data_IF_545637796769
#
_entry.id   IF_545637796769
#
_cell.length_a   1.000
_cell.length_b   1.000
_cell.length_c   1.000
_cell.angle_alpha   90.00
_cell.angle_beta   90.00
_cell.angle_gamma   90.00
#
_symmetry.space_group_name_H-M   'P 1'
#
loop_
_entity.id
_entity.type
_entity.pdbx_description
1 polymer ?
#
# COMPACT_ATOMS: atom_id res chain seq x y z
N UNK A 1 -4.00 11.29 6.17
CA UNK A 1 -3.97 10.21 6.98
C UNK A 1 -4.78 9.07 5.18
N UNK A 2 -4.83 9.90 4.68
CA UNK A 2 -5.57 9.11 3.79
C UNK A 2 -4.26 8.81 2.29
N UNK A 3 -3.71 7.37 1.79
CA UNK A 3 -2.78 7.49 1.23
C UNK A 3 -2.84 5.59 0.81
N UNK A 4 -1.44 5.20 0.92
CA UNK A 4 -1.17 3.96 0.74
C UNK A 4 -1.87 2.38 1.81
N UNK A 5 -2.27 3.16 2.64
CA UNK A 5 -3.12 2.69 3.43
C UNK A 5 -4.59 2.51 3.31
N UNK A 6 -5.02 3.36 2.22
CA UNK A 6 -6.37 2.43 1.57
C UNK A 6 -6.63 0.81 1.08
N UNK A 7 -5.21 0.55 0.39
CA UNK A 7 -4.72 -0.74 -0.37
C UNK A 7 -4.77 -1.58 0.25
N UNK A 8 -4.33 -1.67 1.63
CA UNK A 8 -4.66 -2.78 3.19
C UNK A 8 -6.19 -2.82 3.39
N UNK A 9 -6.53 -2.08 3.73
CA UNK A 9 -7.61 -2.19 3.97
C UNK A 9 -8.44 -3.29 3.57
N UNK A 10 -8.74 -3.73 2.33
CA UNK A 10 -9.81 -4.61 1.84
C UNK A 10 -9.05 -6.17 2.34
N UNK A 11 -7.88 -6.06 2.16
CA UNK A 11 -7.41 -7.45 2.96
C UNK A 11 -7.51 -7.46 4.25
N UNK A 12 -7.27 -6.69 4.99
CA UNK A 12 -7.45 -6.83 6.46
C UNK A 12 -8.87 -6.92 7.14
N UNK A 13 -10.04 -6.48 6.15
CA UNK A 13 -11.32 -6.83 6.21
C UNK A 13 -11.81 -8.44 5.86
N UNK A 14 -11.07 -8.90 4.80
CA UNK A 14 -10.99 -10.37 4.58
C UNK A 14 -10.17 -11.35 5.49
N UNK A 15 -9.49 -10.68 5.96
CA UNK A 15 -9.18 -11.70 7.03
C UNK A 15 -9.68 -11.93 8.53
N UNK A 16 -10.22 -10.42 9.14
CA UNK A 16 -11.03 -10.34 9.76
C UNK A 16 -12.58 -10.99 9.60
N UNK A 17 -13.00 -11.10 8.54
CA UNK A 17 -14.23 -11.26 8.38
C UNK A 17 -15.40 -9.68 8.16
N UNK A 18 -16.28 -9.82 7.08
CA UNK A 18 -17.17 -9.00 6.77
C UNK A 18 -17.26 -8.26 8.08
N UNK A 19 -18.51 -8.96 8.86
CA UNK A 19 -18.94 -8.26 9.90
C UNK A 19 -18.43 -7.78 11.22
N UNK A 20 -17.60 -8.76 11.68
CA UNK A 20 -16.41 -8.73 12.81
C UNK A 20 -15.56 -7.44 12.62
N UNK A 21 -14.70 -7.72 11.26
CA UNK A 21 -14.16 -6.64 10.40
C UNK A 21 -14.75 -5.16 10.48
N UNK A 22 -15.95 -5.02 10.33
CA UNK A 22 -16.53 -3.79 10.18
C UNK A 22 -16.64 -3.21 11.84
N UNK A 23 -17.38 -4.31 12.71
CA UNK A 23 -17.37 -3.73 14.19
C UNK A 23 -15.76 -3.34 14.90
N UNK A 24 -14.45 -4.01 14.07
CA UNK A 24 -13.00 -3.79 14.72
C UNK A 24 -12.82 -2.30 14.05
N UNK A 25 -13.52 -2.36 12.52
CA UNK A 25 -12.98 -0.89 12.14
C UNK A 25 -13.68 0.71 12.92
N UNK A 26 -14.82 0.34 13.46
CA UNK A 26 -15.78 1.30 14.12
C UNK A 26 -14.84 1.36 15.57
N UNK A 27 -14.97 0.36 16.66
CA UNK A 27 -14.01 0.26 17.71
C UNK A 27 -12.57 1.06 17.41
N UNK A 28 -11.92 0.77 16.14
CA UNK A 28 -10.29 1.38 16.32
C UNK A 28 -11.01 2.94 16.01
N UNK A 29 -11.45 2.98 15.18
CA UNK A 29 -11.87 4.27 14.56
C UNK A 29 -12.29 4.93 15.71
N UNK A 30 -12.73 4.72 17.00
CA UNK A 30 -13.47 5.38 17.97
C UNK A 30 -12.08 5.60 18.97
N UNK A 31 -11.58 5.15 18.93
CA UNK A 31 -9.96 4.64 19.87
C UNK A 31 -9.15 5.36 19.54
N UNK A 32 -8.92 5.66 18.05
CA UNK A 32 -8.56 6.95 17.54
C UNK A 32 -8.40 7.50 17.63
N UNK A 33 -9.58 8.24 17.40
CA UNK A 33 -10.23 9.43 17.41
C UNK A 33 -10.27 9.91 19.10
N UNK A 34 -10.58 9.18 20.34
CA UNK A 34 -10.52 9.49 21.66
C UNK A 34 -9.01 9.84 22.13
N UNK A 35 -8.17 8.65 21.51
CA UNK A 35 -6.92 9.10 21.95
C UNK A 35 -5.90 10.21 21.03
N UNK A 36 -6.69 10.52 20.23
CA UNK A 36 -6.12 12.35 19.42
C UNK A 36 -7.03 13.13 20.14
N UNK A 37 -7.71 12.99 20.52
CA UNK A 37 -9.00 14.36 21.13
C UNK A 37 -8.07 14.48 23.38
N UNK A 38 -7.36 13.28 23.79
CA UNK A 38 -6.73 13.20 24.97
C UNK A 38 -5.29 13.86 24.05
N UNK A 39 -4.90 13.63 23.87
CA UNK A 39 -3.74 14.55 22.95
C UNK A 39 -3.87 15.91 22.69
N UNK A 40 -4.82 16.44 21.76
CA UNK A 40 -4.89 17.99 21.48
C UNK A 40 -5.40 18.51 23.05
N UNK A 41 -6.22 17.75 24.08
CA UNK A 41 -6.44 18.40 25.11
C UNK A 41 -4.91 18.53 26.38
N UNK A 42 -4.41 17.27 26.58
CA UNK A 42 -3.49 17.50 27.00
C UNK A 42 -2.81 19.32 27.47
N UNK A 43 -1.88 19.89 26.11
CA UNK A 43 -1.64 20.91 26.22
C UNK A 43 -2.54 22.85 27.33
N UNK A 44 -3.72 22.31 27.08
CA UNK A 44 -4.22 23.07 27.85
C UNK A 44 -4.36 23.57 29.45
N UNK A 45 -3.93 21.78 30.20
CA UNK A 45 -3.82 21.87 31.59
C UNK A 45 -2.44 22.63 32.35
N UNK A 46 -1.32 22.98 31.09
CA UNK A 46 -0.56 23.98 31.44
C UNK A 46 -0.12 25.44 31.04
N UNK A 47 -0.81 25.95 31.95
CA UNK A 47 -0.80 26.95 32.10
C UNK A 47 0.68 28.34 31.83
N UNK A 48 1.90 27.85 31.75
CA UNK A 48 2.80 27.90 31.81
C UNK A 48 3.70 27.86 31.10
N UNK A 49 4.02 27.26 30.23
CA UNK A 49 5.25 27.82 29.05
C UNK A 49 4.67 27.88 27.46
N UNK A 50 5.48 28.56 26.78
CA UNK A 50 4.96 29.13 25.92
C UNK A 50 4.76 28.40 24.54
N UNK A 51 3.09 28.63 23.88
CA UNK A 51 2.30 27.59 23.83
C UNK A 51 2.88 27.19 22.23
N UNK A 52 3.99 28.07 21.75
CA UNK A 52 3.89 28.00 20.11
C UNK A 52 5.30 26.77 19.51
N UNK A 53 5.55 26.32 20.74
CA UNK A 53 6.43 25.17 19.96
C UNK A 53 6.76 24.16 20.97
N UNK A 54 5.84 23.44 21.68
CA UNK A 54 5.89 22.67 22.60
C UNK A 54 5.27 21.15 21.99
N UNK A 55 5.98 20.58 21.94
CA UNK A 55 6.18 19.06 20.86
C UNK A 55 5.21 18.05 21.72
N UNK A 56 4.61 17.25 20.79
CA UNK A 56 4.13 15.84 22.03
C UNK A 56 5.64 14.95 23.07
N UNK A 57 6.52 14.99 22.68
CA UNK A 57 7.67 14.66 23.50
C UNK A 57 7.69 15.41 24.53
N UNK A 58 7.68 16.45 24.60
CA UNK A 58 8.17 17.28 25.90
C UNK A 58 6.29 17.07 26.46
N UNK A 59 5.46 16.82 26.06
CA UNK A 59 4.29 16.51 26.82
C UNK A 59 4.58 15.23 27.52
N UNK A 60 5.01 14.23 26.85
CA UNK A 60 4.76 13.01 27.51
C UNK A 60 6.46 13.12 28.51
N UNK A 61 7.52 13.92 28.42
CA UNK A 61 8.41 14.14 29.49
C UNK A 61 7.88 14.67 30.67
N UNK A 62 6.50 15.48 30.15
CA UNK A 62 6.05 16.21 31.51
C UNK A 62 5.13 15.41 32.59
N UNK A 63 4.25 14.60 31.90
CA UNK A 63 3.55 13.33 32.44
C UNK A 63 4.21 12.34 32.72
N UNK A 64 5.06 11.51 31.93
CA UNK A 64 5.64 10.36 31.99
C UNK A 64 7.07 10.33 32.68
N UNK A 65 7.57 11.43 32.36
CA UNK A 65 9.13 11.58 33.06
C UNK A 65 9.82 11.23 32.28
N UNK A 66 11.21 11.07 32.27
CA UNK A 66 12.22 10.48 31.77
C UNK A 66 12.66 9.30 30.90
N UNK A 67 11.71 8.47 31.77
CA UNK A 67 11.18 7.17 30.57
C UNK A 67 10.03 7.41 29.60
N UNK A 68 8.97 8.17 30.05
CA UNK A 68 8.29 8.03 28.58
C UNK A 68 8.86 8.89 27.48
N UNK A 69 9.49 9.96 27.49
CA UNK A 69 9.90 10.76 26.62
C UNK A 69 10.96 9.97 25.81
N UNK A 70 11.88 9.15 26.43
CA UNK A 70 12.09 7.55 25.74
C UNK A 70 11.88 7.07 24.99
N UNK A 71 10.74 6.73 25.68
CA UNK A 71 9.91 5.44 25.21
C UNK A 71 9.04 5.98 23.75
N UNK A 72 8.51 7.58 23.61
CA UNK A 72 7.87 8.41 22.65
C UNK A 72 8.77 8.00 21.55
N UNK A 73 10.12 8.65 21.82
CA UNK A 73 11.01 9.06 20.69
C UNK A 73 10.96 7.84 20.22
N UNK A 74 11.29 6.54 20.65
CA UNK A 74 11.63 5.30 20.19
C UNK A 74 11.06 4.48 19.31
N UNK A 75 9.12 5.24 19.86
CA UNK A 75 8.12 4.30 19.24
C UNK A 75 7.85 5.53 17.82
N UNK A 76 7.88 6.93 17.63
CA UNK A 76 8.31 7.35 16.66
C UNK A 76 9.38 7.17 15.88
N UNK A 77 10.29 6.64 15.87
CA UNK A 77 11.61 6.28 14.84
C UNK A 77 10.85 5.05 14.74
N UNK A 78 10.37 3.70 14.83
CA UNK A 78 9.68 2.76 14.32
C UNK A 78 8.69 2.89 13.66
N UNK A 79 7.46 3.74 14.06
CA UNK A 79 6.75 3.94 12.98
C UNK A 79 6.89 4.44 11.88
N UNK A 80 8.18 5.53 11.83
CA UNK A 80 8.66 6.18 10.71
C UNK A 80 9.53 4.90 9.81
N UNK A 81 10.62 4.58 9.94
CA UNK A 81 11.35 3.22 9.29
C UNK A 81 10.19 1.99 9.44
N UNK A 82 9.10 1.58 9.64
CA UNK A 82 8.02 1.09 9.40
C UNK A 82 7.57 1.60 8.19
N UNK A 83 6.84 3.18 8.18
CA UNK A 83 6.21 3.60 7.14
C UNK A 83 7.19 3.64 5.59
N UNK A 84 8.62 3.70 5.99
CA UNK A 84 9.76 4.18 4.41
C UNK A 84 9.68 2.57 3.93
N UNK A 85 9.84 1.07 4.59
CA UNK A 85 10.04 0.57 3.98
C UNK A 85 8.85 -0.21 3.29
N UNK A 86 7.01 -0.15 4.06
CA UNK A 86 6.07 -0.18 3.08
C UNK A 86 6.36 0.51 2.13
N UNK A 87 5.95 1.94 1.88
CA UNK A 87 6.64 2.54 0.96
C UNK A 87 7.45 2.18 -0.30
N UNK A 88 8.42 1.96 -0.07
CA UNK A 88 9.88 1.34 -0.70
C UNK A 88 9.42 -0.21 -1.16
N UNK A 89 8.70 -1.15 -0.65
CA UNK A 89 7.74 -2.36 -0.88
C UNK A 89 6.82 -2.30 -2.09
N UNK A 90 5.64 -0.94 -1.74
CA UNK A 90 4.85 -0.57 -2.60
C UNK A 90 5.42 0.08 -4.14
N UNK A 91 6.39 1.12 -3.83
CA UNK A 91 6.93 1.45 -5.13
C UNK A 91 7.47 0.29 -5.90
N UNK A 92 8.16 -0.11 -5.54
CA UNK A 92 8.39 -1.38 -6.32
C UNK A 92 7.61 -2.42 -6.99
N UNK A 93 6.79 -2.94 -6.40
CA UNK A 93 5.90 -3.42 -6.49
C UNK A 93 4.82 -2.75 -8.28
N UNK A 94 4.77 -1.12 -7.67
CA UNK A 94 4.08 -0.56 -9.08
C UNK A 94 4.88 -0.23 -10.41
N UNK A 95 6.31 -0.05 -9.75
CA UNK A 95 7.35 0.41 -11.18
C UNK A 95 7.89 -1.15 -11.90
N UNK A 96 7.70 -2.41 -10.94
CA UNK A 96 7.47 -3.46 -11.76
C UNK A 96 6.06 -4.02 -12.57
N UNK A 97 4.89 -3.49 -12.29
CA UNK A 97 3.49 -3.43 -13.28
C UNK A 97 3.49 -2.68 -14.43
N UNK A 98 4.40 -1.66 -13.89
CA UNK A 98 4.41 -0.16 -14.86
C UNK A 98 5.86 -0.75 -15.96
N UNK A 99 6.42 -1.48 -15.40
CA UNK A 99 7.46 -2.15 -16.79
C UNK A 99 6.81 -3.14 -17.36
N UNK A 100 6.37 -4.31 -17.15
CA UNK A 100 5.64 -5.28 -17.91
C UNK A 100 4.42 -4.35 -18.55
N UNK A 101 3.82 -3.73 -18.11
CA UNK A 101 2.72 -2.84 -19.10
C UNK A 101 3.74 -2.00 -20.44
N UNK A 102 4.38 -1.83 -20.36
CA UNK A 102 5.27 -0.68 -21.31
C UNK A 102 5.38 -1.83 -21.99
N UNK A 103 6.45 -2.99 -21.93
CA UNK A 103 6.75 -4.13 -22.31
C UNK A 103 5.80 -4.88 -23.33
N UNK A 104 4.71 -5.07 -23.03
CA UNK A 104 3.41 -5.69 -23.65
C UNK A 104 3.21 -4.41 -24.70
N UNK A 105 3.36 -3.10 -24.46
CA UNK A 105 2.83 -2.20 -25.38
C UNK A 105 3.85 -1.64 -26.74
N UNK A 106 5.48 -1.58 -26.06
CA UNK A 106 6.11 -1.94 -27.10
C UNK A 106 6.63 -2.97 -28.05
N UNK A 107 5.92 -4.51 -27.39
CA UNK A 107 6.11 -5.76 -28.28
C UNK A 107 4.69 -5.92 -28.84
N UNK A 108 3.78 -5.60 -29.36
CA UNK A 108 2.50 -6.29 -29.38
C UNK A 108 2.60 -7.51 -30.37
N UNK A 109 2.77 -8.15 -29.54
CA UNK A 109 2.66 -9.73 -30.02
C UNK A 109 1.48 -9.94 -31.53
N UNK A 110 1.48 -10.48 -32.15
CA UNK A 110 0.43 -10.42 -33.29
C UNK A 110 -0.48 -11.42 -32.61
N UNK A 111 -0.43 -11.84 -31.72
CA UNK A 111 -2.09 -12.83 -31.03
C UNK A 111 -2.73 -12.09 -30.74
N UNK A 112 -2.91 -10.46 -30.11
CA UNK A 112 -3.85 -9.86 -29.38
C UNK A 112 -5.15 -9.46 -30.87
N UNK A 113 -4.83 -10.05 -31.25
CA UNK A 113 -6.61 -10.30 -32.70
C UNK A 113 -7.08 -11.24 -31.97
N UNK A 114 -7.76 -11.76 -30.84
CA UNK A 114 -9.18 -11.95 -30.74
C UNK A 114 -9.70 -10.94 -30.07
N UNK A 115 -10.50 -10.45 -30.42
CA UNK A 115 -11.36 -9.45 -29.72
C UNK A 115 -12.64 -10.74 -29.15
N UNK A 116 -11.79 -11.04 -27.94
CA UNK A 116 -12.33 -11.94 -26.97
C UNK A 116 -13.34 -10.65 -25.99
N UNK A 117 -14.40 -10.50 -25.96
CA UNK A 117 -15.21 -9.27 -25.52
C UNK A 117 -14.31 -9.33 -23.97
N UNK A 118 -14.19 -7.87 -23.54
CA UNK A 118 -13.28 -7.58 -22.19
C UNK A 118 -14.47 -8.29 -21.43
N UNK A 119 -13.86 -9.04 -20.39
CA UNK A 119 -14.64 -9.83 -19.21
C UNK A 119 -15.01 -8.25 -18.41
N UNK A 120 -16.07 -8.00 -17.97
CA UNK A 120 -16.68 -6.77 -17.85
C UNK A 120 -16.23 -6.92 -16.36
N UNK A 121 -15.79 -8.07 -15.60
CA UNK A 121 -14.98 -7.95 -14.46
C UNK A 121 -13.28 -9.20 -14.35
N UNK A 122 -12.65 -8.92 -15.19
CA UNK A 122 -11.37 -9.72 -14.97
C UNK A 122 -10.78 -9.68 -13.49
N UNK A 123 -10.10 -10.97 -12.52
CA UNK A 123 -10.30 -10.73 -11.57
C UNK A 123 -8.68 -11.73 -11.61
N UNK A 124 -7.67 -11.20 -11.02
CA UNK A 124 -6.58 -11.58 -11.58
C UNK A 124 -5.84 -12.00 -10.32
N UNK A 125 -6.09 -13.69 -9.44
CA UNK A 125 -5.28 -14.27 -8.63
C UNK A 125 -4.21 -14.59 -8.76
N UNK A 126 -3.19 -14.22 -8.40
CA UNK A 126 -1.72 -14.18 -8.88
C UNK A 126 -1.54 -14.99 -7.30
N UNK A 127 -1.17 -16.00 -7.35
CA UNK A 127 -0.90 -17.03 -6.41
C UNK A 127 0.54 -16.86 -7.01
N UNK A 128 1.77 -16.77 -5.54
CA UNK A 128 3.34 -17.26 -6.02
C UNK A 128 3.50 -17.96 -6.47
N UNK A 129 3.35 -18.25 -8.21
CA UNK A 129 4.16 -19.30 -8.60
C UNK A 129 5.44 -20.04 -8.65
N UNK A 130 6.19 -19.55 -7.26
CA UNK A 130 7.28 -19.49 -6.90
C UNK A 130 7.79 -21.06 -6.07
N UNK A 131 6.80 -21.69 -6.66
CA UNK A 131 6.84 -23.53 -5.96
C UNK A 131 6.92 -24.85 -6.82
N UNK A 132 6.26 -23.94 -8.31
CA UNK A 132 6.24 -25.03 -9.22
C UNK A 132 7.17 -25.25 -10.89
N UNK A 133 7.98 -25.86 -10.76
CA UNK A 133 9.18 -25.58 -11.57
C UNK A 133 8.70 -24.80 -12.99
N UNK A 134 9.63 -24.07 -13.69
CA UNK A 134 9.43 -23.39 -14.74
C UNK A 134 8.91 -24.28 -16.06
N UNK A 135 7.80 -23.90 -16.48
CA UNK A 135 7.02 -24.63 -17.89
C UNK A 135 7.88 -23.61 -19.17
N UNK A 136 8.90 -24.91 -19.51
CA UNK A 136 9.87 -24.03 -20.77
C UNK A 136 8.50 -23.38 -21.61
N UNK A 137 8.22 -22.41 -22.57
CA UNK A 137 7.94 -21.42 -22.97
C UNK A 137 9.03 -21.62 -24.27
N UNK A 138 8.57 -22.60 -24.86
CA UNK A 138 10.13 -22.54 -26.39
C UNK A 138 9.13 -21.36 -26.91
N UNK A 139 9.20 -19.92 -27.09
CA UNK A 139 8.74 -18.93 -28.27
C UNK A 139 10.30 -18.05 -28.61
N UNK A 140 10.26 -18.08 -29.72
CA UNK A 140 11.70 -17.16 -30.20
C UNK A 140 11.52 -15.96 -30.28
N UNK A 141 11.79 -15.57 -28.75
CA UNK A 141 11.25 -13.79 -28.71
C UNK A 141 12.82 -12.90 -28.80
N UNK A 142 12.63 -11.65 -29.78
CA UNK A 142 13.77 -10.71 -29.96
C UNK A 142 14.61 -10.43 -28.66
N UNK A 143 15.76 -10.69 -28.76
CA UNK A 143 16.66 -10.32 -27.41
C UNK A 143 16.71 -8.64 -27.59
N UNK A 144 16.47 -8.12 -26.92
CA UNK A 144 16.35 -6.69 -26.30
C UNK A 144 17.56 -6.18 -25.41
N UNK A 145 18.57 -5.87 -26.01
CA UNK A 145 19.92 -5.48 -24.55
C UNK A 145 20.63 -6.12 -23.96
N UNK A 146 21.70 -6.59 -24.49
CA UNK A 146 22.84 -7.52 -23.92
C UNK A 146 22.43 -9.33 -24.07
N UNK A 147 21.81 -9.44 -24.73
CA UNK A 147 21.26 -11.07 -25.02
C UNK A 147 20.84 -11.53 -23.59
N UNK A 148 19.99 -10.59 -22.42
CA UNK A 148 19.36 -11.45 -21.79
C UNK A 148 17.84 -11.46 -22.01
N UNK A 149 17.03 -12.28 -21.82
CA UNK A 149 15.42 -11.47 -21.75
C UNK A 149 15.02 -11.11 -20.75
N UNK A 150 14.10 -10.37 -21.23
CA UNK A 150 13.16 -9.21 -20.77
C UNK A 150 13.02 -9.41 -19.24
N UNK A 151 12.08 -10.82 -18.83
CA UNK A 151 12.56 -11.78 -17.63
C UNK A 151 13.15 -12.47 -17.32
N UNK A 152 14.18 -11.98 -17.53
CA UNK A 152 15.21 -12.52 -16.31
C UNK A 152 16.00 -10.90 -16.39
N UNK A 153 16.01 -9.83 -16.84
CA UNK A 153 16.38 -8.81 -16.48
C UNK A 153 15.26 -7.83 -15.41
N UNK A 154 13.98 -8.06 -15.47
CA UNK A 154 13.01 -7.39 -14.94
C UNK A 154 12.11 -8.81 -13.75
N UNK A 155 13.21 -8.32 -12.32
CA UNK A 155 13.08 -9.46 -11.89
C UNK A 155 12.04 -8.73 -10.45
N UNK A 156 10.98 -9.05 -10.19
CA UNK A 156 10.60 -8.46 -8.71
C UNK A 156 11.22 -7.89 -7.82
N UNK A 157 11.80 -9.33 -7.32
CA UNK A 157 12.69 -9.53 -5.88
C UNK A 157 13.82 -8.61 -5.97
N UNK A 158 14.88 -8.62 -6.88
CA UNK A 158 15.78 -7.75 -6.99
C UNK A 158 16.04 -6.87 -7.87
N UNK A 159 16.23 -6.83 -9.16
CA UNK A 159 16.54 -5.82 -10.33
C UNK A 159 15.71 -4.48 -10.24
N UNK A 160 14.51 -4.34 -9.71
CA UNK A 160 13.57 -3.52 -9.40
C UNK A 160 13.66 -2.66 -8.47
N UNK A 161 13.54 -3.29 -7.55
CA UNK A 161 14.19 -2.45 -6.10
C UNK A 161 15.26 -2.00 -5.87
N UNK A 162 16.64 -2.11 -6.50
CA UNK A 162 17.82 -2.04 -6.39
C UNK A 162 18.05 -0.53 -7.11
N UNK A 163 16.86 -0.90 -8.72
CA UNK A 163 16.66 0.42 -9.86
C UNK A 163 16.43 1.43 -8.88
N UNK A 164 15.31 0.99 -8.38
CA UNK A 164 14.82 1.90 -7.04
C UNK A 164 15.58 2.90 -6.15
N UNK A 165 16.55 1.99 -5.21
CA UNK A 165 17.28 2.55 -4.65
C UNK A 165 18.18 3.57 -5.03
N UNK A 166 18.82 3.36 -6.22
CA UNK A 166 19.53 4.00 -7.22
C UNK A 166 19.35 5.72 -7.82
N UNK A 167 17.57 5.40 -8.17
CA UNK A 167 17.40 6.11 -8.66
C UNK A 167 16.75 7.42 -7.02
N UNK A 168 16.38 6.92 -6.16
CA UNK A 168 15.94 7.68 -4.78
C UNK A 168 16.93 7.94 -4.16
N UNK A 169 18.26 7.28 -4.38
CA UNK A 169 19.17 8.20 -4.11
C UNK A 169 20.22 9.67 -4.46
N UNK A 170 19.57 9.12 -5.99
CA UNK A 170 19.78 10.47 -6.64
C UNK A 170 18.93 11.50 -6.33
N UNK A 171 18.00 11.34 -5.97
CA UNK A 171 16.46 12.11 -5.93
C UNK A 171 17.07 13.07 -4.18
N UNK A 172 17.48 12.37 -3.50
CA UNK A 172 17.72 12.78 -1.95
C UNK A 172 18.87 13.92 -2.14
N UNK A 173 20.00 13.96 -3.36
CA UNK A 173 21.07 14.65 -3.56
C UNK A 173 20.87 15.97 -3.92
N UNK A 174 19.51 16.13 -4.12
CA UNK A 174 18.87 17.68 -4.79
C UNK A 174 18.78 18.39 -3.48
N UNK A 175 19.91 19.13 -3.28
CA UNK A 175 20.02 20.19 -2.66
C UNK A 175 18.45 21.04 -2.25
N UNK A 176 17.59 20.74 -3.25
CA UNK A 176 16.17 22.08 -2.42
C UNK A 176 15.19 21.20 -1.79
N UNK A 177 14.30 21.43 -0.82
CA UNK A 177 13.17 20.35 -0.17
C UNK A 177 12.12 21.37 -1.27
N UNK A 178 12.34 21.74 -1.68
CA UNK A 178 10.92 23.00 -2.21
C UNK A 178 10.51 21.90 -4.10
N UNK A 179 11.16 21.20 -4.05
CA UNK A 179 10.73 20.37 -4.76
C UNK A 179 9.83 19.17 -4.46
N UNK A 180 10.53 18.82 -3.45
CA UNK A 180 9.41 17.33 -2.82
C UNK A 180 8.18 18.13 -2.20
N UNK A 181 7.87 19.11 -1.74
CA UNK A 181 5.98 20.10 -1.23
C UNK A 181 5.85 19.85 -2.68
N UNK A 182 6.12 20.28 -3.76
CA UNK A 182 5.23 19.88 -5.47
C UNK A 182 4.85 18.64 -5.53
N UNK A 183 5.20 17.78 -4.79
CA UNK A 183 4.77 16.55 -4.82
C UNK A 183 3.48 16.14 -4.26
N UNK A 184 3.23 16.85 -3.55
CA UNK A 184 1.62 16.89 -2.53
C UNK A 184 0.82 16.96 -3.45
N UNK A 185 0.85 17.60 -4.51
CA UNK A 185 -0.35 17.68 -5.36
C UNK A 185 -0.55 16.58 -6.28
N UNK A 186 0.34 15.98 -6.67
CA UNK A 186 0.42 14.44 -7.21
C UNK A 186 -0.27 13.38 -6.05
N UNK A 187 0.00 13.54 -4.71
CA UNK A 187 -0.84 12.41 -3.85
C UNK A 187 -1.92 12.76 -3.71
N UNK A 188 -2.59 14.05 -3.96
CA UNK A 188 -3.92 14.26 -3.97
C UNK A 188 -4.48 13.55 -5.36
N UNK A 189 -4.07 13.81 -6.53
CA UNK A 189 -4.71 13.17 -8.43
C UNK A 189 -4.83 11.60 -7.47
N UNK A 190 -3.22 10.78 -6.89
CA UNK A 190 -3.63 9.77 -7.12
C UNK A 190 -5.01 8.82 -6.14
N UNK A 191 -4.98 9.90 -4.90
CA UNK A 191 -6.01 9.09 -4.15
C UNK A 191 -7.64 9.58 -5.42
N UNK A 192 -7.52 10.21 -5.39
CA UNK A 192 -8.92 10.99 -5.92
C UNK A 192 -9.16 9.47 -7.32
N UNK A 193 -7.92 9.63 -8.08
CA UNK A 193 -7.94 8.31 -8.93
C UNK A 193 -8.36 7.44 -8.63
N UNK A 194 -7.95 6.82 -7.19
CA UNK A 194 -8.32 5.47 -6.68
C UNK A 194 -9.61 5.40 -6.39
N UNK A 195 -9.87 6.38 -5.72
CA UNK A 195 -11.62 6.42 -5.05
C UNK A 195 -12.30 6.57 -6.17
N UNK A 196 -12.30 7.55 -7.07
CA UNK A 196 -13.08 7.22 -8.76
C UNK A 196 -12.83 5.88 -9.32
N UNK A 197 -11.92 5.22 -9.53
CA UNK A 197 -11.43 3.98 -10.16
C UNK A 197 -12.26 2.53 -9.33
N UNK A 198 -12.31 2.95 -7.98
CA UNK A 198 -12.86 1.34 -7.11
C UNK A 198 -14.39 1.27 -7.05
N UNK A 199 -15.07 3.56 -7.09
CA UNK A 199 -16.58 3.76 -7.58
C UNK A 199 -17.08 2.77 -8.54
N UNK A 200 -16.37 3.06 -9.93
CA UNK A 200 -16.30 2.44 -11.07
C UNK A 200 -16.44 1.19 -11.43
N UNK A 201 -15.67 0.39 -10.98
CA UNK A 201 -15.49 -0.73 -10.65
C UNK A 201 -16.38 -1.30 -9.95
N UNK A 202 -16.94 -0.48 -8.96
CA UNK A 202 -18.14 -1.31 -8.25
C UNK A 202 -19.41 -1.22 -8.39
N UNK A 203 -19.70 -0.14 -9.48
CA UNK A 203 -20.68 0.14 -10.14
C UNK A 203 -20.73 -1.09 -11.52
N UNK A 204 -19.81 -1.02 -11.84
CA UNK A 204 -19.60 -2.24 -13.34
C UNK A 204 -19.72 -3.22 -13.11
N UNK A 205 -18.96 -3.93 -11.91
CA UNK A 205 -18.97 -5.29 -11.57
C UNK A 205 -20.26 -5.81 -10.44
N UNK A 206 -21.07 -5.09 -10.10
CA UNK A 206 -21.70 -5.09 -8.96
C UNK A 206 -21.02 -5.68 -7.35
N UNK A 207 -21.97 -5.95 -6.69
CA UNK A 207 -21.58 -6.51 -5.10
C UNK A 207 -22.20 -8.13 -5.16
N UNK A 208 -20.88 -8.72 -4.84
CA UNK A 208 -21.40 -9.88 -4.87
C UNK A 208 -21.46 -10.27 -3.44
N UNK A 209 -22.25 -10.55 -2.55
CA UNK A 209 -21.72 -11.07 -1.11
C UNK A 209 -22.43 -12.39 -0.80
N UNK A 210 -22.04 -13.13 -0.72
CA UNK A 210 -22.70 -14.27 0.10
C UNK A 210 -21.92 -14.80 1.01
N UNK A 211 -23.04 -14.48 2.08
CA UNK A 211 -22.88 -14.87 3.54
C UNK A 211 -23.24 -15.94 4.27
N UNK A 212 -23.11 -16.97 3.44
CA UNK A 212 -24.55 -18.46 3.97
C UNK A 212 -23.87 -19.42 3.11
N UNK A 213 -22.48 -19.38 1.89
CA UNK A 213 -22.38 -20.53 1.07
C UNK A 213 -20.89 -20.97 1.30
N UNK A 214 -20.67 -21.80 1.47
CA UNK A 214 -19.19 -22.25 2.08
C UNK A 214 -18.28 -22.59 1.32
N UNK A 215 -18.84 -23.35 0.12
CA UNK A 215 -18.39 -23.73 -1.50
C UNK A 215 -18.49 -22.12 -2.78
N UNK A 216 -18.59 -21.18 -2.15
CA UNK A 216 -18.44 -20.05 -2.98
C UNK A 216 -17.09 -19.19 -2.87
N UNK A 217 -16.21 -19.62 -3.94
CA UNK A 217 -14.85 -19.12 -4.34
C UNK A 217 -14.80 -17.27 -3.51
N UNK A 218 -16.01 -16.69 -3.35
CA UNK A 218 -15.81 -16.00 -2.19
C UNK A 218 -16.59 -15.64 -0.99
N UNK A 219 -16.39 -16.97 -0.47
CA UNK A 219 -16.52 -16.73 0.59
C UNK A 219 -15.75 -16.17 1.90
N UNK A 220 -16.16 -15.20 2.13
CA UNK A 220 -15.58 -13.99 3.52
C UNK A 220 -15.48 -15.30 5.10
N UNK A 221 -14.67 -16.00 5.22
CA UNK A 221 -14.85 -16.95 6.29
C UNK A 221 -14.62 -16.22 7.48
N UNK A 222 -16.05 -16.32 8.05
CA UNK A 222 -16.64 -15.64 9.65
C UNK A 222 -15.50 -17.15 10.42
N UNK A 223 -14.34 -16.76 10.51
CA UNK A 223 -13.47 -17.28 12.05
C UNK A 223 -14.15 -17.00 13.21
N UNK A 224 -15.50 -17.52 13.47
CA UNK A 224 -15.99 -17.19 14.65
C UNK A 224 -15.50 -18.34 15.59
N UNK A 225 -14.32 -17.94 16.55
CA UNK A 225 -13.94 -18.65 17.83
C UNK A 225 -14.71 -20.25 17.59
N UNK A 226 -14.07 -21.01 17.20
CA UNK A 226 -13.97 -22.75 17.53
C UNK A 226 -13.21 -22.60 18.68
N UNK A 227 -13.54 -23.20 19.66
CA UNK A 227 -12.55 -23.04 20.82
C UNK A 227 -13.31 -24.84 21.42
#
# INVERSE_FOLDING_TARGET
MMGVSLLSMPWALYQAGLIFGIFIFIAMGALCFYTTYLILRSPRGLKKMDTTSMEFTEICRYYLGRYGEITAILLSMFVLSGAILAYYVLMSNFLYFTGNLIYELAHPSSSASTMQEEPRCDFHCQMDDSFNGEKPYNSTEPAMLFGLTFHELWKLRLSVPILLSIVTFGLLNFKSPTFFTKFNVLGTITIMYIVVFNAARLIKCGVHLSLTDTTSEVYAECKLFDL
#
